data_IF_145721320432
#
_entry.id   IF_145721320432
#
_cell.length_a   1.000
_cell.length_b   1.000
_cell.length_c   1.000
_cell.angle_alpha   90.00
_cell.angle_beta   90.00
_cell.angle_gamma   90.00
#
_symmetry.space_group_name_H-M   'P 1'
#
loop_
_entity.id
_entity.type
_entity.pdbx_description
1 polymer ?
#
# COMPACT_ATOMS: atom_id res chain seq x y z
N UNK A 1 27.09 -35.08 16.92
CA UNK A 1 27.27 -34.61 15.16
C UNK A 1 26.92 -33.13 14.85
N UNK A 2 28.04 -32.76 14.82
CA UNK A 2 27.82 -31.41 14.12
C UNK A 2 28.08 -31.24 12.71
N UNK A 3 26.95 -30.35 12.14
CA UNK A 3 27.05 -30.35 10.23
C UNK A 3 27.63 -28.76 10.01
N UNK A 4 28.63 -28.63 9.82
CA UNK A 4 28.57 -26.89 8.97
C UNK A 4 27.24 -26.92 7.95
N UNK A 5 26.56 -25.53 7.79
CA UNK A 5 25.75 -25.11 7.41
C UNK A 5 26.41 -24.12 6.49
N UNK A 6 25.80 -24.24 5.25
CA UNK A 6 26.24 -22.99 4.32
C UNK A 6 25.18 -21.42 4.77
N UNK A 7 25.69 -20.42 5.54
CA UNK A 7 24.69 -19.34 5.77
C UNK A 7 25.58 -18.68 4.73
N UNK A 8 24.07 -18.15 4.09
CA UNK A 8 24.14 -16.92 3.07
C UNK A 8 24.48 -17.81 1.57
N UNK A 9 24.75 -18.92 1.56
CA UNK A 9 24.99 -19.88 0.29
C UNK A 9 24.16 -21.03 0.30
N UNK A 10 23.94 -21.72 -1.29
CA UNK A 10 23.50 -23.30 -1.26
C UNK A 10 24.60 -24.33 -1.46
N UNK A 11 23.76 -25.43 -1.10
CA UNK A 11 24.65 -26.35 -0.58
C UNK A 11 24.30 -27.61 -2.17
N UNK A 12 25.41 -27.42 -2.88
CA UNK A 12 25.50 -28.68 -3.72
C UNK A 12 25.76 -30.00 -3.06
N UNK A 13 25.28 -30.82 -3.86
CA UNK A 13 25.34 -32.47 -3.61
C UNK A 13 26.44 -33.28 -2.96
N UNK A 14 27.63 -32.46 -3.57
CA UNK A 14 29.02 -32.56 -2.89
C UNK A 14 29.57 -31.73 -1.62
N UNK A 15 28.67 -31.07 -0.77
CA UNK A 15 28.92 -30.29 0.09
C UNK A 15 29.51 -29.03 0.42
N UNK A 16 29.48 -28.32 -1.12
CA UNK A 16 30.32 -27.45 -1.63
C UNK A 16 29.11 -26.00 -1.19
N UNK A 17 29.39 -25.10 -0.74
CA UNK A 17 28.86 -23.78 -0.83
C UNK A 17 29.17 -22.63 -1.79
N UNK A 18 27.92 -22.64 -2.64
CA UNK A 18 27.73 -21.98 -3.47
C UNK A 18 27.28 -20.70 -3.99
N UNK A 19 27.52 -19.74 -4.62
CA UNK A 19 26.80 -18.63 -4.48
C UNK A 19 25.06 -18.63 -4.88
N UNK A 20 24.55 -17.77 -4.09
CA UNK A 20 23.27 -17.79 -4.19
C UNK A 20 23.08 -17.12 -5.51
N UNK A 21 22.20 -17.69 -6.71
CA UNK A 21 21.29 -17.49 -8.22
C UNK A 21 20.61 -15.49 -7.44
N UNK A 22 21.02 -14.92 -8.47
CA UNK A 22 20.50 -13.82 -8.24
C UNK A 22 18.94 -13.58 -8.51
N UNK A 23 18.06 -12.74 -7.72
CA UNK A 23 16.79 -12.35 -8.62
C UNK A 23 16.59 -12.25 -10.15
N UNK A 24 15.26 -12.93 -10.17
CA UNK A 24 15.29 -12.98 -12.15
C UNK A 24 16.08 -13.90 -12.51
N UNK A 25 16.70 -14.39 -12.03
CA UNK A 25 18.10 -15.89 -12.30
C UNK A 25 17.68 -17.14 -12.42
N UNK A 26 17.36 -18.18 -13.20
CA UNK A 26 17.32 -19.07 -13.57
C UNK A 26 17.67 -20.45 -12.33
N UNK A 27 16.90 -20.67 -11.78
CA UNK A 27 16.93 -21.99 -10.68
C UNK A 27 16.47 -23.59 -11.42
N UNK A 28 16.79 -24.38 -10.39
CA UNK A 28 16.22 -25.66 -10.90
C UNK A 28 15.62 -26.21 -9.42
N UNK A 29 15.83 -25.42 -8.46
CA UNK A 29 15.39 -25.77 -6.85
C UNK A 29 15.61 -24.71 -5.93
N UNK A 30 14.43 -24.86 -5.28
CA UNK A 30 14.32 -24.09 -3.56
C UNK A 30 15.63 -23.74 -2.71
N UNK A 31 16.13 -22.90 -2.32
CA UNK A 31 17.19 -22.84 -1.30
C UNK A 31 18.34 -22.10 -2.57
N UNK A 32 18.33 -22.50 -3.95
CA UNK A 32 19.39 -21.63 -4.46
C UNK A 32 19.56 -20.24 -4.72
N UNK A 33 18.19 -19.87 -4.81
CA UNK A 33 17.96 -18.30 -4.73
C UNK A 33 18.60 -17.52 -3.76
N UNK A 34 18.71 -16.45 -3.63
CA UNK A 34 18.57 -15.11 -2.84
C UNK A 34 17.89 -15.05 -1.73
N UNK A 35 17.76 -14.51 -0.38
CA UNK A 35 17.57 -14.43 0.28
C UNK A 35 16.02 -13.51 0.09
N UNK A 36 14.99 -13.87 0.47
CA UNK A 36 13.09 -13.46 0.69
C UNK A 36 13.27 -13.89 -1.16
N UNK A 37 13.04 -14.71 -1.86
CA UNK A 37 13.16 -15.49 -2.76
C UNK A 37 12.80 -17.02 -3.09
N UNK A 38 12.31 -17.56 -3.88
CA UNK A 38 11.92 -19.17 -4.39
C UNK A 38 12.51 -19.23 -5.63
N UNK A 39 12.40 -20.27 -5.82
CA UNK A 39 12.22 -20.89 -7.19
C UNK A 39 11.05 -21.23 -7.55
N UNK A 40 10.33 -20.78 -8.45
CA UNK A 40 9.03 -20.25 -8.77
C UNK A 40 9.54 -20.37 -10.44
N UNK A 41 8.39 -21.62 -11.06
CA UNK A 41 8.37 -21.75 -12.53
C UNK A 41 9.93 -21.56 -13.29
N UNK A 42 10.78 -22.19 -12.40
CA UNK A 42 12.53 -22.34 -12.82
C UNK A 42 12.84 -21.14 -12.11
N UNK A 43 12.60 -19.70 -11.86
CA UNK A 43 12.86 -18.48 -11.74
C UNK A 43 13.03 -18.00 -10.09
N UNK A 44 13.97 -17.41 -9.99
CA UNK A 44 13.80 -17.07 -8.68
C UNK A 44 13.52 -15.85 -8.17
N UNK A 45 12.05 -15.93 -7.47
CA UNK A 45 11.07 -15.07 -7.74
C UNK A 45 10.83 -14.77 -5.90
N UNK A 46 10.82 -13.42 -5.57
CA UNK A 46 11.08 -12.56 -4.31
C UNK A 46 9.34 -13.03 -3.95
N UNK A 47 9.16 -13.59 -2.92
CA UNK A 47 8.86 -13.79 -1.87
C UNK A 47 7.33 -12.42 -1.45
N UNK A 48 6.28 -12.87 -1.60
CA UNK A 48 5.69 -11.84 -0.90
C UNK A 48 6.43 -10.46 0.61
N UNK A 49 6.00 -9.88 -0.07
CA UNK A 49 6.47 -7.88 0.49
C UNK A 49 8.01 -7.63 0.29
N UNK A 50 8.50 -8.57 -0.99
CA UNK A 50 9.92 -8.24 -1.36
C UNK A 50 9.56 -7.90 -3.25
N UNK A 51 10.45 -7.32 -3.51
CA UNK A 51 10.91 -7.09 -4.94
C UNK A 51 11.72 -7.23 -5.52
N UNK A 52 12.35 -7.81 -6.75
CA UNK A 52 13.60 -7.71 -7.41
C UNK A 52 13.94 -5.99 -7.55
N UNK A 53 15.26 -6.05 -7.12
CA UNK A 53 15.87 -4.82 -7.68
C UNK A 53 17.76 -4.98 -7.41
N UNK A 54 18.36 -4.61 -8.52
CA UNK A 54 19.79 -4.86 -8.59
C UNK A 54 20.44 -6.50 -8.34
N UNK A 55 19.04 -7.55 -8.66
CA UNK A 55 19.59 -8.79 -8.57
C UNK A 55 19.36 -9.04 -7.25
N UNK A 56 18.59 -9.03 -6.06
CA UNK A 56 18.59 -8.97 -4.93
C UNK A 56 16.91 -8.50 -4.32
N UNK A 57 16.47 -9.32 -3.47
CA UNK A 57 14.99 -9.25 -2.93
C UNK A 57 15.02 -8.33 -1.80
N UNK A 58 14.56 -6.75 -2.07
CA UNK A 58 14.20 -5.83 -0.91
C UNK A 58 12.61 -5.59 -0.95
N UNK A 59 12.87 -4.92 0.53
CA UNK A 59 11.38 -5.14 0.79
C UNK A 59 10.61 -4.02 0.45
N UNK A 60 9.50 -4.02 -0.16
CA UNK A 60 8.16 -3.21 -0.27
C UNK A 60 8.29 -1.38 -0.17
N UNK A 61 8.44 -0.71 -0.26
CA UNK A 61 8.28 0.93 0.15
C UNK A 61 7.14 1.37 0.43
N UNK A 62 7.38 1.71 2.07
CA UNK A 62 6.31 1.81 3.09
C UNK A 62 5.47 3.23 1.94
N UNK A 63 4.09 3.93 2.64
CA UNK A 63 3.36 5.34 2.27
C UNK A 63 4.44 6.03 3.01
N UNK A 64 4.97 7.46 1.77
CA UNK A 64 6.28 8.31 1.99
C UNK A 64 7.26 7.96 1.85
N UNK A 65 7.58 6.91 1.13
CA UNK A 65 9.18 6.38 1.64
C UNK A 65 9.53 6.96 0.00
N UNK A 66 10.13 7.80 -0.45
CA UNK A 66 10.76 8.02 -1.61
C UNK A 66 10.92 6.95 -2.57
N UNK A 67 10.72 7.04 -3.86
CA UNK A 67 10.60 6.05 -4.73
C UNK A 67 10.86 6.59 -5.90
N UNK A 68 11.22 5.34 -6.96
CA UNK A 68 11.54 5.97 -8.45
C UNK A 68 10.58 4.68 -9.62
N UNK A 69 10.78 4.98 -10.77
CA UNK A 69 9.70 3.94 -11.68
C UNK A 69 9.97 2.51 -11.28
N UNK A 70 11.42 2.64 -10.88
CA UNK A 70 11.73 1.00 -10.64
C UNK A 70 11.18 0.00 -9.44
N UNK A 71 10.88 1.39 -8.47
CA UNK A 71 10.54 0.85 -7.09
C UNK A 71 9.49 0.57 -6.91
N UNK A 72 8.80 -0.60 -5.97
CA UNK A 72 7.65 -1.18 -5.75
C UNK A 72 7.18 -0.73 -4.62
N UNK A 73 5.73 0.05 -4.31
CA UNK A 73 5.15 0.14 -3.09
C UNK A 73 4.13 -1.06 -2.58
N UNK A 74 4.52 -0.57 -1.10
CA UNK A 74 3.08 -1.93 -0.71
C UNK A 74 1.61 -2.12 -1.35
N UNK A 75 1.15 -3.26 -1.26
CA UNK A 75 0.21 -3.09 -1.57
C UNK A 75 -0.96 -2.22 -1.42
N UNK A 76 -1.37 -2.20 -2.45
CA UNK A 76 -2.89 -0.60 -2.47
C UNK A 76 -2.01 0.47 -2.67
N UNK A 77 -0.78 0.67 -2.98
CA UNK A 77 -0.17 1.97 -3.03
C UNK A 77 0.85 1.79 -4.39
N UNK A 78 0.83 3.31 -5.19
CA UNK A 78 1.37 3.82 -5.58
C UNK A 78 2.56 4.94 -5.56
N UNK A 79 3.72 4.71 -6.76
CA UNK A 79 4.51 5.88 -6.43
C UNK A 79 4.27 6.93 -7.39
N UNK A 80 3.95 8.14 -6.47
CA UNK A 80 3.23 9.04 -7.42
C UNK A 80 4.08 10.42 -7.26
N UNK A 81 4.15 10.99 -7.96
CA UNK A 81 4.99 12.31 -8.37
C UNK A 81 4.53 13.37 -7.33
N UNK A 82 5.03 14.07 -6.63
CA UNK A 82 5.26 15.12 -5.70
C UNK A 82 5.04 16.40 -6.85
N UNK A 83 3.89 16.58 -6.60
CA UNK A 83 3.95 18.38 -7.57
C UNK A 83 4.37 19.36 -7.50
N UNK A 84 4.82 19.63 -5.73
CA UNK A 84 5.56 20.56 -5.51
C UNK A 84 7.38 20.50 -5.62
N UNK A 85 7.57 19.64 -5.77
CA UNK A 85 9.56 18.84 -6.16
C UNK A 85 9.68 18.48 -7.38
N UNK A 86 10.51 18.58 -8.17
CA UNK A 86 10.68 18.38 -9.13
C UNK A 86 11.77 16.98 -9.43
N UNK A 87 11.66 16.07 -9.89
CA UNK A 87 11.87 14.83 -9.68
C UNK A 87 11.68 14.24 -8.17
N UNK A 88 10.93 14.41 -7.69
CA UNK A 88 10.69 13.62 -6.58
C UNK A 88 9.10 13.08 -6.73
N UNK A 89 9.62 11.70 -6.18
CA UNK A 89 8.01 10.82 -6.05
C UNK A 89 8.31 10.08 -4.40
N UNK A 90 7.25 9.98 -4.40
CA UNK A 90 7.05 8.93 -3.10
C UNK A 90 5.58 7.81 -3.14
N UNK A 91 5.82 6.83 -2.24
CA UNK A 91 4.84 5.85 -2.36
C UNK A 91 3.14 6.23 -1.62
N UNK A 92 2.33 6.58 -2.02
CA UNK A 92 1.03 6.74 -1.57
C UNK A 92 0.29 5.75 -1.96
N UNK A 93 -1.38 5.72 -0.87
CA UNK A 93 -1.78 4.54 -0.82
C UNK A 93 -2.77 5.14 -2.54
N UNK A 94 -3.33 4.15 -2.66
CA UNK A 94 -4.34 4.74 -3.78
C UNK A 94 -5.60 5.31 -3.12
N UNK A 95 -6.09 6.02 -4.20
CA UNK A 95 -7.69 6.56 -4.06
C UNK A 95 -8.39 5.64 -3.08
N UNK A 96 -9.15 5.76 -2.07
CA UNK A 96 -10.31 5.21 -1.40
C UNK A 96 -9.13 4.12 0.26
N UNK A 97 -7.68 4.28 0.50
CA UNK A 97 -6.93 3.93 1.24
C UNK A 97 -5.91 4.79 2.04
N UNK A 98 -6.08 4.84 3.16
CA UNK A 98 -5.29 5.45 3.59
C UNK A 98 -3.65 4.85 4.41
N UNK A 99 -2.91 5.38 5.02
CA UNK A 99 -1.72 5.26 5.49
C UNK A 99 -1.99 4.79 7.19
N UNK A 100 -1.50 3.62 7.50
CA UNK A 100 -2.11 3.01 8.61
C UNK A 100 -0.26 2.51 8.59
N UNK A 101 0.71 3.11 9.48
CA UNK A 101 1.83 2.44 9.67
C UNK A 101 3.03 2.54 8.44
N UNK A 102 2.77 1.54 8.34
CA UNK A 102 4.12 1.06 6.94
C UNK A 102 2.77 0.32 5.77
N UNK A 103 1.17 0.18 6.12
CA UNK A 103 0.59 -0.27 5.13
C UNK A 103 -0.91 0.87 4.78
N UNK A 104 -1.64 0.47 3.52
CA UNK A 104 -2.26 0.93 3.12
C UNK A 104 -3.48 0.15 3.85
N UNK A 105 -4.59 0.89 4.46
CA UNK A 105 -5.97 0.14 4.88
C UNK A 105 -7.20 1.03 4.11
N UNK A 106 -8.19 0.30 3.95
CA UNK A 106 -9.63 1.27 3.80
C UNK A 106 -10.09 2.29 4.35
N UNK A 107 -10.36 3.65 4.00
CA UNK A 107 -11.03 4.79 4.30
C UNK A 107 -12.06 4.34 5.03
N UNK A 108 -12.84 4.85 6.54
CA UNK A 108 -13.14 4.50 7.05
C UNK A 108 -14.54 5.41 6.59
N UNK A 109 -15.77 4.97 6.41
CA UNK A 109 -16.91 5.34 5.77
C UNK A 109 -17.51 6.90 7.19
N UNK A 110 -17.80 7.29 6.88
CA UNK A 110 -18.99 8.53 7.76
C UNK A 110 -19.62 7.68 8.16
N UNK A 111 -19.76 7.96 9.67
CA UNK A 111 -20.30 7.34 10.96
C UNK A 111 -19.77 5.99 11.49
N UNK A 112 -18.21 5.93 11.03
CA UNK A 112 -17.57 4.83 11.69
C UNK A 112 -16.17 5.44 12.05
N UNK A 113 -15.62 4.87 13.43
CA UNK A 113 -14.65 5.61 14.13
C UNK A 113 -13.34 5.51 13.77
N UNK A 114 -12.67 6.89 14.01
CA UNK A 114 -12.22 7.18 13.47
C UNK A 114 -10.35 7.28 14.28
N UNK A 115 -8.98 7.57 14.17
CA UNK A 115 -8.10 7.61 15.75
C UNK A 115 -7.37 9.04 14.72
N UNK A 116 -7.89 9.38 13.72
CA UNK A 116 -7.14 10.74 13.28
C UNK A 116 -7.26 11.11 11.67
N UNK A 117 -6.58 12.32 11.59
CA UNK A 117 -7.41 13.09 10.38
C UNK A 117 -6.50 11.94 8.53
N UNK A 118 -7.27 11.81 7.52
CA UNK A 118 -7.27 11.85 6.87
C UNK A 118 -7.78 10.00 6.44
N UNK A 119 -8.09 10.04 7.46
CA UNK A 119 -8.54 8.59 7.22
C UNK A 119 -10.33 7.87 6.59
N UNK A 120 -10.82 8.70 6.83
CA UNK A 120 -12.02 9.30 6.28
C UNK A 120 -12.37 8.96 4.78
N UNK A 121 -13.38 8.44 4.41
CA UNK A 121 -13.53 8.81 2.77
C UNK A 121 -13.73 10.16 2.38
N UNK A 122 -13.74 10.10 0.93
CA UNK A 122 -13.83 11.55 0.07
C UNK A 122 -14.55 12.16 0.43
N UNK A 123 -14.48 13.55 0.99
CA UNK A 123 -15.66 14.46 1.49
C UNK A 123 -15.60 14.32 3.23
N UNK A 124 -15.19 13.13 3.85
CA UNK A 124 -15.31 13.14 5.33
C UNK A 124 -13.89 13.55 5.69
N UNK A 125 -14.08 13.72 7.67
CA UNK A 125 -13.03 13.96 8.18
C UNK A 125 -13.14 13.64 9.49
N UNK A 126 -12.33 13.29 10.17
CA UNK A 126 -12.38 12.58 11.42
C UNK A 126 -12.91 13.75 12.28
N UNK A 127 -13.95 13.92 12.84
CA UNK A 127 -14.52 14.55 14.22
C UNK A 127 -14.01 14.26 15.56
N UNK A 128 -12.95 15.18 16.31
CA UNK A 128 -12.75 15.34 17.67
C UNK A 128 -14.06 15.38 18.70
N UNK A 129 -14.51 16.16 18.00
CA UNK A 129 -16.24 17.04 18.59
C UNK A 129 -17.14 15.99 19.22
N UNK A 130 -17.18 15.01 17.77
CA UNK A 130 -18.08 14.05 17.49
C UNK A 130 -17.23 12.55 18.24
N UNK A 131 -16.84 12.83 19.32
CA UNK A 131 -15.87 11.82 19.79
C UNK A 131 -15.16 10.69 18.58
N UNK A 132 -14.55 11.31 17.70
CA UNK A 132 -13.86 10.35 17.18
C UNK A 132 -14.04 9.63 15.68
N UNK A 133 -15.00 10.42 15.16
CA UNK A 133 -15.76 9.49 13.76
C UNK A 133 -15.93 10.92 12.55
N UNK A 134 -15.98 9.76 11.79
CA UNK A 134 -15.84 10.05 10.56
C UNK A 134 -17.09 10.63 10.44
N UNK A 135 -16.97 12.04 9.74
CA UNK A 135 -17.95 12.86 8.93
C UNK A 135 -17.90 13.64 8.31
N UNK A 136 -19.25 14.11 7.36
CA UNK A 136 -18.95 14.22 5.99
C UNK A 136 -18.64 15.67 6.52
N UNK A 137 -18.23 16.51 5.49
CA UNK A 137 -18.12 17.89 5.51
C UNK A 137 -18.80 18.94 5.00
N UNK A 138 -18.93 20.29 5.66
CA UNK A 138 -19.97 20.99 5.76
C UNK A 138 -21.02 21.27 4.03
N UNK A 139 -20.09 20.89 3.17
CA UNK A 139 -20.43 20.91 2.12
C UNK A 139 -20.99 19.50 1.18
N UNK A 140 -21.12 18.42 2.11
CA UNK A 140 -21.30 17.28 1.28
C UNK A 140 -22.21 16.58 2.48
N UNK A 141 -23.14 15.73 1.92
CA UNK A 141 -24.62 14.88 2.65
C UNK A 141 -24.02 13.52 2.62
N UNK A 142 -24.21 12.70 4.23
CA UNK A 142 -23.61 11.27 3.66
C UNK A 142 -25.24 10.36 3.22
N UNK A 143 -24.87 9.69 2.62
CA UNK A 143 -26.10 8.47 1.67
C UNK A 143 -26.08 7.03 2.83
N UNK A 144 -27.12 6.31 2.37
CA UNK A 144 -27.18 5.66 3.88
C UNK A 144 -26.21 4.40 3.48
N UNK A 145 -25.17 4.64 2.44
CA UNK A 145 -23.67 3.63 3.00
C UNK A 145 -22.61 4.01 3.61
N UNK A 146 -22.70 5.26 3.81
CA UNK A 146 -21.33 6.34 4.77
C UNK A 146 -20.80 6.87 4.00
N UNK A 147 -21.03 7.09 2.20
CA UNK A 147 -20.58 7.94 1.75
C UNK A 147 -20.95 9.15 1.22
N UNK A 148 -20.12 9.99 1.16
CA UNK A 148 -20.02 11.90 1.35
C UNK A 148 -20.38 12.24 0.31
N UNK A 149 -21.09 12.97 -0.97
CA UNK A 149 -21.60 13.40 -1.49
C UNK A 149 -22.12 15.03 -1.75
N UNK A 150 -21.25 15.73 -2.56
CA UNK A 150 -21.88 17.29 -2.46
C UNK A 150 -22.90 17.42 -2.74
N UNK A 151 -23.71 18.40 -1.76
CA UNK A 151 -24.86 19.09 -2.08
C UNK A 151 -25.49 19.17 -3.32
N UNK A 152 -26.36 19.07 -3.62
CA UNK A 152 -27.44 19.42 -4.60
C UNK A 152 -27.43 20.83 -4.77
N UNK A 153 -27.29 21.78 -5.45
CA UNK A 153 -27.42 23.19 -5.91
C UNK A 153 -28.79 23.36 -5.64
N UNK A 154 -28.83 24.66 -5.28
CA UNK A 154 -30.55 25.40 -5.79
C UNK A 154 -31.04 25.31 -7.18
N UNK A 155 -32.65 24.29 -6.99
CA UNK A 155 -32.92 24.84 -8.20
C UNK A 155 -32.88 22.85 -9.36
N UNK A 156 -31.63 22.51 -8.76
CA UNK A 156 -31.70 21.17 -8.77
C UNK A 156 -32.59 19.52 -8.35
N UNK A 157 -32.73 19.14 -9.44
CA UNK A 157 -33.82 18.01 -8.77
C UNK A 157 -33.11 17.25 -7.41
N UNK A 158 -33.88 16.55 -6.49
CA UNK A 158 -33.27 16.01 -5.38
C UNK A 158 -34.18 14.94 -4.98
N UNK A 159 -33.87 13.63 -4.89
CA UNK A 159 -34.74 12.57 -4.27
C UNK A 159 -34.67 12.50 -2.96
N UNK A 160 -34.33 13.23 -2.45
CA UNK A 160 -34.55 13.05 -0.55
C UNK A 160 -33.83 14.61 -0.51
N UNK A 161 -34.70 15.45 0.73
CA UNK A 161 -34.07 16.56 1.10
C UNK A 161 -33.23 16.50 1.87
N UNK A 162 -32.29 15.51 2.27
CA UNK A 162 -31.17 15.18 2.79
C UNK A 162 -29.90 15.65 1.60
N UNK A 163 -30.15 15.72 0.45
CA UNK A 163 -29.39 15.46 -0.97
C UNK A 163 -28.99 17.33 -0.86
N UNK A 164 -30.27 18.26 -0.54
CA UNK A 164 -30.10 19.13 -0.90
C UNK A 164 -29.84 20.45 -0.61
N UNK A 165 -29.06 21.58 -0.38
CA UNK A 165 -28.12 22.41 0.36
C UNK A 165 -29.43 23.17 1.19
N UNK A 166 -28.71 22.98 2.32
CA UNK A 166 -29.51 24.22 3.79
C UNK A 166 -29.54 25.37 2.98
N UNK A 167 -30.88 26.57 3.50
CA UNK A 167 -30.63 27.53 3.36
C UNK A 167 -30.42 27.69 5.12
#
# INVERSE_FOLDING_TARGET
MFYCLCFHFSDDPRGTCLPLIKANGVCESNGTCVTNSLCYDGICTCVDHFYARDGVCRDLLKPGATCDDLDKCVELSSCEKISNVSGAAECKCNPGYYAEKEVCRDVHKAGQPCSGRGQCVSGAECSTELGWVCTCGAQYYQDDYGVCYLYKLDGTPCNSTKECTKN
#
